data_IF_685285973124
#
_entry.id   IF_685285973124
#
_cell.length_a   1.000
_cell.length_b   1.000
_cell.length_c   1.000
_cell.angle_alpha   90.00
_cell.angle_beta   90.00
_cell.angle_gamma   90.00
#
_symmetry.space_group_name_H-M   'P 1'
#
loop_
_entity.id
_entity.type
_entity.pdbx_description
1 polymer ?
#
# COMPACT_ATOMS: atom_id res chain seq x y z
N UNK A 1 -0.91 -22.94 21.39
CA UNK A 1 -0.07 -23.30 19.92
C UNK A 1 -1.22 -22.13 18.76
N UNK A 2 0.09 -21.01 18.18
CA UNK A 2 -0.36 -20.19 18.22
C UNK A 2 -0.07 -20.61 16.50
N UNK A 3 -0.83 -19.82 15.05
CA UNK A 3 -0.98 -20.06 13.93
C UNK A 3 -0.21 -18.64 13.63
N UNK A 4 1.30 -18.34 13.48
CA UNK A 4 1.78 -17.47 12.72
C UNK A 4 1.67 -17.11 11.15
N UNK A 5 1.53 -16.12 10.83
CA UNK A 5 1.47 -15.94 9.36
C UNK A 5 3.24 -14.41 9.11
N UNK A 6 4.35 -15.16 8.83
CA UNK A 6 5.56 -13.83 8.71
C UNK A 6 5.60 -13.71 7.00
N UNK A 7 5.61 -12.30 6.88
CA UNK A 7 5.99 -11.48 5.54
C UNK A 7 7.13 -10.79 6.00
N UNK A 8 7.92 -11.58 4.82
CA UNK A 8 9.49 -11.08 4.30
C UNK A 8 9.35 -10.20 3.68
N UNK A 9 9.94 -8.63 3.52
CA UNK A 9 10.20 -7.85 1.90
C UNK A 9 11.77 -8.42 1.84
N UNK A 10 11.85 -7.61 0.67
CA UNK A 10 12.99 -8.00 -0.30
C UNK A 10 14.10 -7.54 0.46
N UNK A 11 14.27 -6.01 0.74
CA UNK A 11 14.98 -6.33 1.64
C UNK A 11 15.44 -6.79 3.12
N UNK A 12 14.79 -7.57 3.46
CA UNK A 12 15.20 -8.74 4.46
C UNK A 12 15.51 -9.86 4.14
N UNK A 13 15.75 -10.12 2.68
CA UNK A 13 16.00 -11.11 2.25
C UNK A 13 17.20 -11.18 0.76
N UNK A 14 17.83 -9.90 0.84
CA UNK A 14 18.55 -9.34 -0.04
C UNK A 14 19.62 -10.11 -0.23
N UNK A 15 20.25 -10.58 0.82
CA UNK A 15 21.05 -11.33 0.90
C UNK A 15 21.65 -12.78 1.73
N UNK A 16 22.45 -13.52 1.61
CA UNK A 16 22.80 -15.03 2.19
C UNK A 16 22.68 -14.13 3.66
N UNK A 17 23.14 -13.44 4.45
CA UNK A 17 23.63 -13.04 5.80
C UNK A 17 21.82 -13.13 6.08
N UNK A 18 21.03 -11.76 5.65
CA UNK A 18 19.76 -11.77 5.66
C UNK A 18 19.21 -12.72 5.57
N UNK A 19 19.11 -13.44 4.34
CA UNK A 19 18.24 -14.72 4.82
C UNK A 19 18.18 -15.70 6.08
N UNK A 20 19.98 -15.66 6.35
CA UNK A 20 20.11 -16.54 7.44
C UNK A 20 19.38 -15.58 8.69
N UNK A 21 19.75 -14.91 9.25
CA UNK A 21 18.50 -13.98 10.35
C UNK A 21 17.12 -13.89 10.02
N UNK A 22 16.70 -14.16 8.97
CA UNK A 22 15.43 -14.60 8.87
C UNK A 22 15.12 -16.01 8.98
N UNK A 23 16.17 -16.94 9.00
CA UNK A 23 15.34 -18.46 8.86
C UNK A 23 15.74 -18.66 10.85
N UNK A 24 16.72 -17.87 11.11
CA UNK A 24 16.64 -17.98 12.49
C UNK A 24 15.68 -17.20 13.53
N UNK A 25 14.84 -16.28 13.11
CA UNK A 25 14.15 -15.40 13.61
C UNK A 25 12.75 -16.52 12.94
N UNK A 26 12.53 -17.42 12.27
CA UNK A 26 11.61 -17.95 11.79
C UNK A 26 11.90 -19.43 12.75
N UNK A 27 12.76 -19.36 13.04
CA UNK A 27 13.12 -20.99 13.96
C UNK A 27 12.63 -20.67 15.37
N UNK A 28 13.04 -19.65 16.01
CA UNK A 28 13.14 -18.95 17.14
C UNK A 28 11.56 -19.09 17.43
N UNK A 29 10.54 -18.26 16.56
CA UNK A 29 9.32 -18.46 16.59
C UNK A 29 8.32 -19.92 16.79
N UNK A 30 9.10 -20.91 15.64
CA UNK A 30 8.76 -22.69 15.90
C UNK A 30 8.89 -23.48 17.26
N UNK A 31 10.00 -22.67 17.58
CA UNK A 31 10.60 -23.49 18.95
C UNK A 31 9.70 -22.88 19.85
N UNK A 32 8.90 -22.12 19.76
CA UNK A 32 7.96 -21.07 21.07
C UNK A 32 6.89 -22.46 21.10
N UNK A 33 6.73 -22.62 20.29
CA UNK A 33 5.35 -23.94 20.05
C UNK A 33 4.71 -23.51 19.59
N UNK A 34 4.48 -22.31 18.12
CA UNK A 34 3.62 -21.97 17.41
C UNK A 34 3.93 -22.83 15.61
N UNK A 35 2.85 -22.61 15.26
CA UNK A 35 2.69 -23.00 13.26
C UNK A 35 3.65 -21.74 12.83
N UNK A 36 3.91 -21.91 12.03
CA UNK A 36 4.45 -21.02 11.16
C UNK A 36 4.62 -20.94 9.85
N UNK A 37 3.71 -19.97 8.78
CA UNK A 37 3.80 -20.20 8.21
C UNK A 37 4.65 -18.60 7.10
N UNK A 38 5.34 -18.60 6.01
CA UNK A 38 6.23 -17.66 5.95
C UNK A 38 5.85 -17.17 4.58
N UNK A 39 5.93 -15.60 4.15
CA UNK A 39 6.02 -15.42 2.42
C UNK A 39 6.74 -14.72 2.66
N UNK A 40 7.55 -14.86 1.23
CA UNK A 40 8.85 -14.37 1.26
C UNK A 40 8.91 -13.46 -0.61
N UNK A 41 8.96 -12.07 -0.43
CA UNK A 41 9.40 -11.59 -1.78
C UNK A 41 10.74 -12.07 -2.36
N UNK A 42 10.87 -11.48 -3.55
CA UNK A 42 12.35 -11.67 -3.87
C UNK A 42 13.10 -10.83 -3.24
N UNK A 43 14.35 -11.42 -3.69
CA UNK A 43 15.52 -11.06 -2.99
C UNK A 43 15.79 -9.32 -3.52
N UNK A 44 16.06 -8.30 -2.61
CA UNK A 44 16.48 -6.74 -2.87
C UNK A 44 15.95 -6.47 -3.68
N UNK A 45 16.42 -5.80 -5.37
CA UNK A 45 16.12 -5.31 -6.61
C UNK A 45 15.86 -6.33 -7.67
N UNK A 46 15.62 -7.62 -7.49
CA UNK A 46 15.54 -8.70 -8.38
C UNK A 46 14.12 -8.32 -9.05
N UNK A 47 13.13 -8.33 -8.70
CA UNK A 47 11.92 -7.80 -9.36
C UNK A 47 12.45 -6.86 -10.04
N UNK A 48 12.40 -5.54 -10.18
CA UNK A 48 13.37 -4.37 -10.67
C UNK A 48 13.93 -4.84 -12.14
N UNK A 49 15.18 -5.71 -11.50
CA UNK A 49 16.54 -5.91 -12.48
C UNK A 49 15.47 -6.55 -13.67
N UNK A 50 14.70 -7.54 -13.22
CA UNK A 50 13.98 -8.79 -14.15
C UNK A 50 12.82 -7.77 -15.12
N UNK A 51 12.64 -6.71 -14.57
CA UNK A 51 11.42 -5.61 -15.56
C UNK A 51 12.44 -4.74 -16.54
N UNK A 52 13.92 -4.85 -16.04
CA UNK A 52 14.77 -3.60 -16.95
C UNK A 52 14.93 -4.38 -17.90
N UNK A 53 15.47 -6.44 -17.48
CA UNK A 53 15.75 -6.98 -18.62
C UNK A 53 15.09 -7.57 -19.05
N UNK A 54 13.54 -7.43 -19.17
CA UNK A 54 12.82 -7.72 -19.82
C UNK A 54 12.45 -6.75 -20.72
N UNK A 55 12.40 -5.17 -20.55
CA UNK A 55 12.26 -4.59 -21.57
C UNK A 55 13.26 -3.74 -22.60
N UNK A 56 15.14 -4.71 -22.04
CA UNK A 56 15.93 -4.49 -23.26
C UNK A 56 15.64 -5.59 -24.21
N UNK A 57 15.10 -7.24 -24.07
CA UNK A 57 14.72 -7.96 -24.91
C UNK A 57 13.46 -7.63 -25.24
N UNK A 58 12.43 -7.01 -25.02
CA UNK A 58 10.85 -6.47 -25.85
C UNK A 58 10.73 -5.22 -25.06
N UNK A 59 10.49 -3.98 -25.90
CA UNK A 59 10.22 -2.94 -25.57
C UNK A 59 8.53 -2.62 -24.85
N UNK A 60 7.76 -3.73 -24.73
CA UNK A 60 6.38 -3.52 -24.79
C UNK A 60 6.21 -5.46 -24.61
N UNK A 61 7.04 -6.03 -23.27
CA UNK A 61 6.99 -7.52 -23.36
C UNK A 61 4.88 -7.95 -22.97
N UNK A 62 5.02 -8.77 -23.65
CA UNK A 62 3.66 -9.74 -23.43
C UNK A 62 2.85 -9.97 -21.62
N UNK A 63 2.20 -9.44 -21.19
CA UNK A 63 1.84 -9.28 -19.75
C UNK A 63 2.15 -10.40 -19.31
N UNK A 64 1.25 -11.44 -19.76
CA UNK A 64 1.55 -13.36 -19.45
C UNK A 64 2.90 -13.64 -19.86
N UNK A 65 4.09 -13.20 -20.56
CA UNK A 65 5.46 -13.95 -20.43
C UNK A 65 6.09 -12.60 -19.09
N UNK A 66 5.74 -11.92 -19.07
CA UNK A 66 6.12 -11.00 -17.85
C UNK A 66 5.84 -11.88 -16.56
N UNK A 67 4.50 -12.00 -16.16
CA UNK A 67 4.22 -12.78 -14.80
C UNK A 67 5.07 -14.00 -14.73
N UNK A 68 5.21 -14.71 -15.73
CA UNK A 68 5.78 -15.61 -15.71
C UNK A 68 7.12 -15.63 -15.51
N UNK A 69 8.33 -14.49 -15.68
CA UNK A 69 9.47 -14.10 -15.76
C UNK A 69 9.70 -13.43 -13.84
N UNK A 70 8.64 -12.70 -13.78
CA UNK A 70 8.51 -12.15 -12.30
C UNK A 70 8.43 -12.97 -11.39
N UNK A 71 7.61 -13.69 -11.41
CA UNK A 71 7.45 -15.19 -10.74
C UNK A 71 8.72 -15.75 -10.48
N UNK A 72 9.94 -15.86 -10.64
CA UNK A 72 11.16 -16.84 -10.66
C UNK A 72 11.76 -16.02 -9.09
N UNK A 73 11.79 -14.31 -8.91
CA UNK A 73 12.39 -13.77 -8.08
C UNK A 73 12.10 -14.51 -6.71
N UNK A 74 10.51 -14.30 -6.22
CA UNK A 74 10.01 -14.97 -5.09
C UNK A 74 10.37 -16.69 -4.73
N UNK A 75 10.17 -17.24 -6.25
CA UNK A 75 10.75 -18.83 -5.98
C UNK A 75 12.51 -19.26 -5.34
N UNK A 76 13.01 -17.95 -6.07
CA UNK A 76 14.31 -18.18 -5.55
C UNK A 76 14.82 -17.93 -4.16
N UNK A 77 14.33 -16.42 -4.04
CA UNK A 77 14.24 -16.41 -2.12
C UNK A 77 13.40 -17.67 -1.11
N UNK A 78 12.00 -17.91 -1.35
CA UNK A 78 11.60 -19.17 -1.08
C UNK A 78 12.28 -20.21 -1.03
N UNK A 79 13.31 -20.88 -1.86
CA UNK A 79 13.85 -21.97 -2.00
C UNK A 79 15.18 -21.61 -0.75
N UNK A 80 15.86 -20.55 -1.12
CA UNK A 80 16.98 -20.37 -0.45
C UNK A 80 16.75 -19.81 1.92
N UNK A 81 15.14 -19.72 1.68
CA UNK A 81 14.92 -19.46 3.38
C UNK A 81 14.90 -20.85 3.61
N UNK A 82 13.90 -21.78 2.60
CA UNK A 82 13.81 -22.88 3.75
C UNK A 82 15.04 -23.53 3.81
N UNK A 83 16.07 -24.04 2.68
CA UNK A 83 17.43 -24.52 2.99
C UNK A 83 17.78 -24.02 3.95
N UNK A 84 18.22 -22.39 4.41
CA UNK A 84 18.56 -22.04 5.54
C UNK A 84 17.65 -22.64 7.13
N UNK A 85 16.41 -22.22 7.07
CA UNK A 85 15.82 -23.30 8.24
C UNK A 85 15.77 -24.86 8.56
N UNK A 86 16.43 -25.44 7.42
CA UNK A 86 16.78 -26.98 7.54
C UNK A 86 18.17 -26.60 7.77
N UNK A 87 19.43 -25.93 7.71
CA UNK A 87 20.47 -25.57 8.13
C UNK A 87 20.61 -25.61 9.47
N UNK A 88 19.19 -24.83 10.40
CA UNK A 88 19.16 -24.53 11.81
C UNK A 88 18.42 -25.89 12.65
N UNK A 89 18.20 -26.97 11.71
CA UNK A 89 17.80 -28.11 12.21
C UNK A 89 16.10 -28.09 12.29
N UNK A 90 15.34 -27.10 11.80
CA UNK A 90 13.85 -27.20 11.82
C UNK A 90 13.82 -27.45 10.28
N UNK A 91 12.55 -28.53 10.22
CA UNK A 91 12.10 -28.75 8.46
C UNK A 91 11.11 -27.87 7.99
N UNK A 92 11.35 -27.42 6.44
CA UNK A 92 10.68 -26.43 5.94
C UNK A 92 10.47 -27.22 5.16
N UNK A 93 8.90 -26.58 4.52
CA UNK A 93 8.91 -26.98 3.03
C UNK A 93 8.22 -25.70 2.13
N UNK A 94 9.25 -25.65 1.14
CA UNK A 94 8.06 -24.69 0.05
C UNK A 94 7.34 -24.95 -1.06
N UNK A 95 6.69 -23.43 -1.32
CA UNK A 95 5.32 -23.47 -2.27
C UNK A 95 5.29 -22.27 -3.41
N UNK A 96 5.15 -22.98 -4.38
CA UNK A 96 4.69 -21.27 -5.38
C UNK A 96 3.19 -21.00 -4.86
N UNK A 97 2.97 -20.12 -5.13
CA UNK A 97 1.50 -19.61 -5.05
C UNK A 97 0.50 -20.34 -5.64
N UNK A 98 0.33 -21.05 -6.98
CA UNK A 98 -0.19 -22.21 -7.68
C UNK A 98 -0.26 -23.14 -6.16
N UNK A 99 0.96 -23.77 -6.07
CA UNK A 99 0.96 -24.88 -4.87
C UNK A 99 0.49 -24.55 -4.01
N UNK A 100 0.19 -23.37 -3.22
CA UNK A 100 -0.37 -22.66 -1.63
C UNK A 100 -1.61 -22.46 -2.00
N UNK A 101 -2.08 -22.79 -3.44
CA UNK A 101 -3.82 -22.75 -3.76
C UNK A 101 -4.41 -20.86 -3.86
N UNK A 102 -3.18 -20.92 -3.98
CA UNK A 102 -3.68 -19.26 -4.19
C UNK A 102 -4.47 -19.02 -5.70
N UNK A 103 -5.89 -18.70 -5.60
CA UNK A 103 -6.26 -18.83 -6.91
C UNK A 103 -6.90 -17.52 -7.58
N UNK A 104 -6.74 -16.57 -8.50
CA UNK A 104 -6.67 -15.72 -9.30
C UNK A 104 -7.26 -15.19 -10.32
N UNK A 105 -8.12 -14.17 -10.64
CA UNK A 105 -8.11 -13.44 -12.21
C UNK A 105 -7.66 -13.60 -12.80
N UNK A 106 -8.03 -13.88 -14.20
CA UNK A 106 -7.08 -14.06 -15.31
C UNK A 106 -6.07 -12.64 -15.93
N UNK A 107 -6.32 -11.22 -14.75
CA UNK A 107 -5.46 -10.04 -15.22
C UNK A 107 -4.03 -10.19 -14.93
N UNK A 108 -3.35 -9.99 -15.65
CA UNK A 108 -1.92 -10.19 -15.82
C UNK A 108 -1.28 -9.03 -15.10
N UNK A 109 -0.16 -8.69 -14.43
CA UNK A 109 0.35 -7.67 -13.82
C UNK A 109 -0.36 -7.51 -12.43
N UNK A 110 -1.67 -7.20 -12.52
CA UNK A 110 -2.78 -6.82 -11.40
C UNK A 110 -3.97 -8.01 -11.36
N UNK A 111 -3.61 -9.34 -11.22
CA UNK A 111 -4.43 -10.13 -10.58
C UNK A 111 -5.07 -9.90 -9.20
N UNK A 112 -6.63 -10.33 -8.94
CA UNK A 112 -7.22 -10.14 -7.78
C UNK A 112 -7.13 -11.61 -7.31
N UNK A 113 -7.43 -12.36 -6.15
CA UNK A 113 -7.18 -12.88 -5.31
C UNK A 113 -8.30 -13.46 -4.95
N UNK A 114 -9.02 -14.47 -5.99
CA UNK A 114 -10.68 -15.01 -5.99
C UNK A 114 -11.10 -15.75 -4.46
N UNK A 115 -10.08 -16.95 -4.54
CA UNK A 115 -9.74 -17.98 -3.04
C UNK A 115 -8.81 -17.88 -2.90
N UNK A 116 -8.21 -19.19 -1.75
CA UNK A 116 -7.04 -19.77 -1.19
C UNK A 116 -7.73 -21.43 -0.89
N UNK A 117 -7.20 -21.78 -1.25
CA UNK A 117 -7.48 -23.60 -0.81
C UNK A 117 -6.12 -23.93 -0.09
N UNK A 118 -6.30 -23.84 0.65
CA UNK A 118 -4.67 -23.83 1.90
C UNK A 118 -4.35 -25.47 1.68
N UNK A 119 -5.05 -26.62 1.27
CA UNK A 119 -4.98 -28.21 1.91
C UNK A 119 -3.77 -28.84 2.20
N UNK A 120 -2.65 -28.59 1.19
CA UNK A 120 -0.89 -28.83 0.99
C UNK A 120 -0.49 -27.69 1.88
N UNK A 121 -0.85 -26.87 2.71
CA UNK A 121 0.01 -25.99 3.06
C UNK A 121 -0.32 -26.80 4.80
N UNK A 122 -1.83 -26.66 5.14
CA UNK A 122 -2.56 -27.22 6.64
C UNK A 122 -1.74 -28.89 6.56
N UNK A 123 -1.49 -29.80 5.53
CA UNK A 123 -1.12 -30.96 5.79
C UNK A 123 0.60 -30.83 6.34
N UNK A 124 1.41 -29.99 5.67
CA UNK A 124 2.88 -29.78 5.54
C UNK A 124 2.95 -29.11 7.21
N UNK A 125 1.59 -28.21 7.61
CA UNK A 125 1.60 -27.86 9.16
C UNK A 125 1.48 -28.77 10.28
N UNK A 126 0.45 -29.85 9.77
CA UNK A 126 0.37 -31.70 11.01
C UNK A 126 1.46 -32.02 10.55
N UNK A 127 2.43 -32.32 9.58
CA UNK A 127 3.75 -33.02 9.61
C UNK A 127 4.83 -32.40 10.24
N UNK A 128 4.37 -30.88 11.01
CA UNK A 128 5.29 -30.19 12.29
C UNK A 128 6.49 -28.96 11.14
N UNK A 129 5.85 -29.18 9.78
CA UNK A 129 6.94 -28.35 8.66
C UNK A 129 6.40 -26.37 8.86
N UNK A 130 7.99 -25.87 9.04
CA UNK A 130 7.93 -24.55 8.74
C UNK A 130 7.42 -24.36 6.81
N UNK A 131 6.10 -23.86 6.64
CA UNK A 131 5.87 -23.69 5.78
C UNK A 131 6.08 -22.02 5.00
N UNK A 132 6.47 -22.37 4.17
CA UNK A 132 7.05 -21.15 3.02
C UNK A 132 5.92 -20.85 1.76
N UNK A 133 6.22 -19.94 1.61
CA UNK A 133 4.90 -19.95 0.18
C UNK A 133 5.85 -18.34 -0.56
N UNK A 134 6.06 -18.34 -1.91
CA UNK A 134 6.12 -17.30 -2.68
C UNK A 134 4.91 -16.56 -3.05
N UNK A 135 5.84 -15.41 -2.37
CA UNK A 135 4.04 -14.33 -2.35
C UNK A 135 4.33 -13.82 -3.99
N UNK A 136 3.71 -12.65 -4.03
CA UNK A 136 3.24 -12.06 -5.01
C UNK A 136 2.78 -12.73 -6.48
N UNK A 137 2.07 -14.14 -6.27
CA UNK A 137 1.85 -14.80 -7.01
C UNK A 137 1.03 -16.56 -7.03
N UNK A 138 0.20 -16.00 -8.24
CA UNK A 138 -1.31 -16.95 -8.20
C UNK A 138 -1.40 -17.66 -9.26
N UNK A 139 -2.03 -18.37 -9.42
CA UNK A 139 -2.88 -18.91 -10.68
C UNK A 139 -4.02 -18.78 -11.31
N UNK A 140 -4.30 -18.34 -12.44
CA UNK A 140 -5.90 -17.94 -12.97
C UNK A 140 -6.47 -19.05 -13.04
N UNK A 141 -7.82 -18.73 -12.23
CA UNK A 141 -8.85 -19.73 -12.48
C UNK A 141 -9.66 -20.27 -13.57
N UNK A 142 -9.35 -19.55 -14.54
CA UNK A 142 -10.05 -19.31 -16.13
C UNK A 142 -8.97 -20.27 -17.02
N UNK A 143 -7.67 -19.74 -17.00
CA UNK A 143 -6.58 -20.26 -18.12
C UNK A 143 -5.56 -21.04 -17.13
N UNK A 144 -5.52 -21.05 -15.61
CA UNK A 144 -4.76 -21.40 -15.43
C UNK A 144 -3.10 -21.31 -15.44
N UNK A 145 -2.95 -19.57 -16.22
CA UNK A 145 -1.39 -19.19 -16.40
C UNK A 145 -1.02 -18.72 -15.06
N UNK A 146 -0.10 -18.64 -14.43
CA UNK A 146 0.43 -17.65 -13.46
C UNK A 146 0.28 -16.38 -13.85
N UNK A 147 -0.20 -16.08 -12.34
CA UNK A 147 0.02 -14.33 -12.75
C UNK A 147 0.33 -13.80 -11.39
N UNK A 148 0.42 -12.47 -11.60
CA UNK A 148 1.33 -11.19 -10.29
C UNK A 148 0.28 -10.62 -10.12
N UNK A 149 0.22 -9.97 -8.45
CA UNK A 149 -0.71 -9.80 -7.91
C UNK A 149 -0.59 -8.08 -7.99
N UNK A 150 0.57 -7.94 -8.61
CA UNK A 150 1.10 -6.61 -8.82
C UNK A 150 1.97 -5.64 -7.36
N UNK A 151 1.92 -4.58 -7.21
CA UNK A 151 2.67 -3.60 -6.16
C UNK A 151 2.21 -4.23 -4.60
N UNK A 152 2.84 -4.58 -3.54
CA UNK A 152 2.46 -5.01 -2.52
C UNK A 152 1.57 -6.54 -2.62
N UNK A 153 2.16 -7.02 -3.88
CA UNK A 153 1.42 -8.26 -3.74
C UNK A 153 1.72 -9.59 -2.45
N UNK A 154 2.88 -9.54 -2.08
CA UNK A 154 3.72 -10.36 -0.98
C UNK A 154 2.66 -10.13 0.13
N UNK A 155 2.26 -9.12 0.82
CA UNK A 155 1.73 -8.10 1.95
C UNK A 155 0.52 -9.18 1.67
N UNK A 156 -0.24 -8.84 0.68
CA UNK A 156 -1.57 -9.28 0.01
C UNK A 156 -1.61 -10.85 0.55
N UNK A 157 -0.24 -11.22 -0.22
CA UNK A 157 -0.62 -13.24 0.40
C UNK A 157 -0.54 -13.49 1.66
N UNK A 158 0.10 -12.64 2.04
CA UNK A 158 0.36 -13.08 3.66
C UNK A 158 -0.87 -12.82 4.20
N UNK A 159 -1.75 -11.81 4.36
CA UNK A 159 -2.87 -11.77 4.74
C UNK A 159 -3.86 -12.58 4.44
N UNK A 160 -3.53 -12.99 3.29
CA UNK A 160 -4.92 -13.75 2.23
C UNK A 160 -4.33 -15.06 2.91
N UNK A 161 -3.17 -15.62 3.10
CA UNK A 161 -2.93 -16.93 3.79
C UNK A 161 -3.53 -16.95 5.02
N UNK A 162 -3.34 -15.65 5.72
CA UNK A 162 -3.41 -15.84 7.56
C UNK A 162 -5.02 -15.62 7.38
N UNK A 163 -6.18 -15.48 6.31
CA UNK A 163 -7.45 -15.17 6.49
C UNK A 163 -7.86 -16.93 6.14
N UNK A 164 -7.03 -17.45 5.08
CA UNK A 164 -7.55 -19.05 4.80
C UNK A 164 -6.96 -19.78 5.54
N UNK A 165 -6.09 -19.73 6.62
CA UNK A 165 -5.80 -20.72 7.51
C UNK A 165 -6.18 -20.57 9.04
N UNK A 166 -6.97 -19.37 9.08
CA UNK A 166 -6.93 -19.11 10.40
C UNK A 166 -6.39 -18.32 11.39
N UNK A 167 -5.08 -17.72 11.11
CA UNK A 167 -3.90 -17.41 11.65
C UNK A 167 -4.28 -16.57 12.85
N UNK A 168 -3.93 -16.42 14.15
CA UNK A 168 -4.07 -16.24 15.10
C UNK A 168 -3.40 -14.27 14.79
N UNK A 169 -2.13 -14.25 13.71
CA UNK A 169 -1.84 -12.52 13.36
C UNK A 169 -1.12 -13.15 12.36
N UNK A 170 -0.87 -11.73 11.49
CA UNK A 170 0.03 -11.88 10.33
C UNK A 170 1.19 -10.81 10.83
N UNK A 171 2.45 -11.05 10.70
CA UNK A 171 3.41 -10.20 11.26
C UNK A 171 3.97 -10.22 9.93
N UNK A 172 4.38 -8.55 9.48
CA UNK A 172 4.82 -7.67 8.61
C UNK A 172 6.12 -7.48 8.70
N UNK A 173 6.98 -8.01 7.99
CA UNK A 173 9.10 -7.41 8.58
C UNK A 173 9.18 -7.28 7.35
N UNK A 174 9.55 -5.39 7.58
CA UNK A 174 9.78 -4.48 6.72
C UNK A 174 11.47 -3.56 7.28
N UNK A 175 11.40 -2.65 7.14
CA UNK A 175 13.02 -1.79 7.66
C UNK A 175 12.83 -0.84 8.32
N UNK A 176 11.23 -1.31 8.84
CA UNK A 176 11.49 0.23 9.54
C UNK A 176 10.50 -0.43 10.99
N UNK A 177 10.88 -0.20 12.85
CA UNK A 177 10.44 -0.82 13.63
C UNK A 177 8.72 -0.36 13.69
N UNK A 178 7.74 -0.72 12.62
CA UNK A 178 6.44 0.00 12.72
C UNK A 178 6.04 0.91 12.29
N UNK A 179 4.67 1.40 12.30
CA UNK A 179 4.09 2.49 11.50
C UNK A 179 4.54 3.98 12.37
N UNK A 180 4.61 4.69 11.45
CA UNK A 180 4.74 6.06 12.33
C UNK A 180 4.41 7.06 12.19
N UNK A 181 4.51 7.97 12.67
CA UNK A 181 3.16 9.54 12.36
C UNK A 181 3.32 10.15 11.94
N UNK A 182 4.40 10.22 10.78
CA UNK A 182 5.09 10.26 9.29
C UNK A 182 6.36 9.56 9.32
N UNK A 183 6.37 9.87 7.66
CA UNK A 183 7.92 9.28 7.08
C UNK A 183 8.94 9.42 7.47
N UNK A 184 9.36 8.66 8.58
CA UNK A 184 10.88 8.78 9.13
C UNK A 184 12.27 9.60 8.13
N UNK A 185 11.98 9.50 7.16
CA UNK A 185 13.12 9.49 6.06
C UNK A 185 12.61 11.64 5.89
N UNK A 186 11.43 11.73 6.17
CA UNK A 186 11.21 13.21 6.13
C UNK A 186 11.31 13.85 7.53
N UNK A 187 10.68 13.04 8.66
CA UNK A 187 10.50 13.65 10.03
C UNK A 187 11.68 12.84 10.61
N UNK A 188 12.89 13.39 10.84
CA UNK A 188 13.49 12.32 12.10
C UNK A 188 12.53 11.35 13.20
N UNK A 189 12.16 12.97 14.04
CA UNK A 189 11.32 12.68 15.00
C UNK A 189 9.70 12.34 14.92
N UNK A 190 9.69 11.53 13.92
CA UNK A 190 7.90 10.59 13.72
C UNK A 190 8.41 10.08 15.03
N UNK A 191 7.04 10.24 15.69
CA UNK A 191 6.27 9.08 16.52
C UNK A 191 6.05 7.97 15.95
N UNK A 192 6.62 6.21 16.90
CA UNK A 192 6.17 5.06 16.32
C UNK A 192 4.77 4.76 17.25
N UNK A 193 3.66 4.34 16.19
CA UNK A 193 2.63 4.02 16.83
C UNK A 193 2.44 2.65 17.04
N UNK A 194 1.96 2.25 18.52
CA UNK A 194 2.01 0.93 19.28
C UNK A 194 0.78 0.62 18.66
N UNK A 195 -0.51 0.84 18.35
CA UNK A 195 -1.31 0.30 17.71
C UNK A 195 -2.46 0.90 16.82
N UNK A 196 -2.70 0.66 15.53
CA UNK A 196 -3.51 1.82 14.62
C UNK A 196 -4.85 0.73 14.25
N UNK A 197 -5.85 1.60 14.21
CA UNK A 197 -6.90 0.67 13.90
C UNK A 197 -6.98 0.11 12.56
N UNK A 198 -7.76 -0.46 11.34
CA UNK A 198 -7.51 -0.84 10.35
C UNK A 198 -8.46 0.63 9.48
N UNK A 199 -8.97 1.37 9.75
CA UNK A 199 -9.85 2.41 9.31
C UNK A 199 -8.57 3.45 9.09
N UNK A 200 -8.21 3.52 10.12
CA UNK A 200 -6.73 4.91 9.95
C UNK A 200 -5.06 4.39 8.95
N UNK A 201 -5.26 3.01 9.33
CA UNK A 201 -4.35 2.35 8.30
C UNK A 201 -4.64 2.83 6.73
N UNK A 202 -6.21 2.00 6.58
CA UNK A 202 -6.45 2.15 4.96
C UNK A 202 -6.00 3.72 4.73
N UNK A 203 -6.74 4.63 5.45
CA UNK A 203 -6.36 6.12 5.07
C UNK A 203 -4.50 6.25 4.76
N UNK A 204 -4.08 5.81 5.78
CA UNK A 204 -2.70 6.22 5.70
C UNK A 204 -2.00 5.74 4.69
N UNK A 205 -2.57 4.05 4.03
CA UNK A 205 -2.22 3.32 3.07
C UNK A 205 -2.52 4.71 1.42
N UNK A 206 -3.56 4.65 1.83
CA UNK A 206 -4.53 5.66 0.41
C UNK A 206 -3.93 6.40 0.16
N UNK A 207 -3.14 7.43 1.14
CA UNK A 207 -2.75 8.72 1.54
C UNK A 207 -0.91 8.80 0.71
N UNK A 208 -0.72 7.44 0.58
CA UNK A 208 1.00 7.23 0.40
C UNK A 208 1.47 6.52 1.39
N UNK A 209 0.96 6.31 2.50
CA UNK A 209 2.22 5.58 3.96
C UNK A 209 2.60 4.05 2.84
N UNK A 210 3.82 3.78 2.72
CA UNK A 210 3.91 2.79 1.90
C UNK A 210 4.82 1.69 3.14
N UNK A 211 4.41 1.49 4.26
CA UNK A 211 4.34 0.50 5.10
C UNK A 211 3.74 -0.81 4.84
N UNK A 212 2.33 -0.47 4.96
CA UNK A 212 1.45 -1.47 4.41
C UNK A 212 0.25 -1.19 3.11
N UNK A 213 0.30 -1.74 2.43
CA UNK A 213 -0.28 -1.61 1.22
C UNK A 213 -1.41 -1.96 0.97
N UNK A 214 -2.17 -1.07 0.59
CA UNK A 214 -3.89 -0.63 0.93
C UNK A 214 -4.56 -2.02 0.93
N UNK A 215 -4.76 -2.79 -0.88
CA UNK A 215 -4.91 -3.89 -0.54
C UNK A 215 -4.66 -4.98 0.07
N UNK A 216 -3.72 -4.78 1.16
CA UNK A 216 -3.41 -5.78 2.41
C UNK A 216 -4.11 -5.61 3.55
N UNK A 217 -4.11 -4.18 3.61
CA UNK A 217 -5.31 -3.53 4.52
C UNK A 217 -6.45 -3.40 4.86
N UNK A 218 -7.30 -3.47 3.37
CA UNK A 218 -8.11 -4.37 3.03
C UNK A 218 -9.04 -5.66 3.52
N UNK A 219 -8.00 -6.35 2.53
CA UNK A 219 -8.07 -7.89 3.25
C UNK A 219 -8.27 -8.12 4.74
N UNK A 220 -6.63 -7.16 5.70
CA UNK A 220 -7.11 -7.98 6.89
C UNK A 220 -7.92 -7.38 7.42
N UNK A 221 -8.40 -6.32 6.87
CA UNK A 221 -10.59 -5.63 7.80
C UNK A 221 -11.44 -6.39 7.46
N UNK A 222 -10.87 -7.14 6.35
CA UNK A 222 -12.81 -7.74 5.73
C UNK A 222 -12.49 -9.14 6.72
N UNK A 223 -11.40 -9.89 7.31
CA UNK A 223 -11.20 -10.70 7.56
C UNK A 223 -10.87 -10.62 8.84
N UNK A 224 -11.00 -9.71 9.59
CA UNK A 224 -10.59 -9.39 10.88
C UNK A 224 -9.00 -9.84 11.29
N UNK A 225 -8.35 -9.62 10.51
CA UNK A 225 -6.90 -10.39 10.78
C UNK A 225 -6.18 -9.19 11.40
N UNK A 226 -5.61 -9.62 12.63
CA UNK A 226 -4.48 -8.49 13.47
C UNK A 226 -3.28 -8.73 12.40
N UNK A 227 -3.20 -7.68 12.12
CA UNK A 227 -1.34 -7.39 10.99
C UNK A 227 -0.49 -6.84 12.26
N UNK A 228 0.59 -7.24 12.68
CA UNK A 228 1.81 -6.81 13.33
C UNK A 228 3.11 -6.52 12.48
N UNK A 229 3.13 -4.86 12.28
CA UNK A 229 4.23 -4.43 11.82
C UNK A 229 5.47 -4.49 12.38
N UNK A 230 6.94 -5.05 11.92
CA UNK A 230 7.76 -4.82 12.81
C UNK A 230 8.97 -4.56 11.81
N UNK A 231 10.23 -4.94 13.02
CA UNK A 231 11.56 -4.62 11.60
C UNK A 231 12.14 -5.78 11.73
N UNK A 232 12.92 -6.18 10.45
CA UNK A 232 13.60 -7.56 10.20
C UNK A 232 15.34 -7.16 10.89
N UNK A 233 15.26 -5.71 11.46
CA UNK A 233 16.63 -5.51 11.48
C UNK A 233 16.90 -5.40 13.03
N UNK A 234 15.83 -5.28 13.54
CA UNK A 234 15.29 -5.20 15.15
C UNK A 234 14.34 -5.99 16.01
N UNK A 235 14.30 -6.62 17.36
CA UNK A 235 13.67 -6.61 18.08
C UNK A 235 12.74 -5.56 19.03
N UNK A 236 13.02 -4.69 18.39
CA UNK A 236 11.48 -3.69 19.04
C UNK A 236 10.25 -4.02 19.12
N UNK A 237 9.46 -3.93 20.06
CA UNK A 237 8.17 -3.56 19.86
C UNK A 237 7.36 -3.30 18.40
N UNK A 238 7.13 -3.68 17.67
CA UNK A 238 6.21 -3.14 16.17
C UNK A 238 5.01 -2.54 16.34
N UNK A 239 3.97 -2.31 15.76
CA UNK A 239 3.12 -1.80 15.35
C UNK A 239 1.54 -2.60 15.14
N UNK A 240 0.91 -2.91 15.75
CA UNK A 240 -0.70 -3.81 15.85
C UNK A 240 -0.95 -2.98 15.28
N UNK A 241 -2.03 -3.48 13.78
CA UNK A 241 -3.49 -3.30 13.01
C UNK A 241 -4.33 -3.60 13.66
N UNK A 242 -5.38 -3.33 14.34
CA UNK A 242 -6.83 -4.19 14.35
C UNK A 242 -8.54 -3.65 14.19
N UNK A 243 -8.82 -3.88 14.43
CA UNK A 243 -10.66 -3.29 14.16
C UNK A 243 -10.68 -2.28 15.16
N UNK A 244 -10.24 -2.56 16.37
CA UNK A 244 -10.75 -1.15 17.69
C UNK A 244 -9.62 -1.01 18.63
N UNK A 245 -9.60 0.07 18.88
CA UNK A 245 -8.87 0.11 20.08
C UNK A 245 -9.70 0.48 21.36
N UNK A 246 -9.68 -0.28 22.35
CA UNK A 246 -10.68 0.06 23.44
C UNK A 246 -10.07 1.34 24.86
N UNK A 247 -9.45 1.64 24.49
CA UNK A 247 -8.85 2.27 25.89
C UNK A 247 -8.07 3.84 25.51
N UNK A 248 -9.30 4.26 24.13
CA UNK A 248 -9.07 5.88 23.97
C UNK A 248 -10.01 6.99 24.92
N UNK A 249 -9.44 8.34 25.10
CA UNK A 249 -10.66 9.12 25.60
C UNK A 249 -11.68 9.49 24.44
N UNK A 250 -12.86 9.50 24.71
CA UNK A 250 -13.70 9.22 23.60
C UNK A 250 -14.10 11.29 23.38
N UNK A 251 -13.54 12.30 23.72
CA UNK A 251 -13.75 13.43 23.40
C UNK A 251 -12.78 13.98 22.92
N UNK A 252 -11.49 13.78 22.73
CA UNK A 252 -10.32 14.01 22.28
C UNK A 252 -10.18 13.64 20.62
N UNK A 253 -9.64 14.71 19.56
CA UNK A 253 -9.25 13.99 18.41
C UNK A 253 -7.77 13.18 18.65
N UNK A 254 -7.81 12.08 18.25
CA UNK A 254 -7.23 11.50 17.90
C UNK A 254 -6.59 11.71 16.43
N UNK A 255 -5.30 12.52 16.85
CA UNK A 255 -4.56 12.40 15.51
C UNK A 255 -3.28 11.66 15.38
N UNK A 256 -3.40 10.73 14.21
CA UNK A 256 -2.72 9.33 13.90
C UNK A 256 -1.29 9.85 13.28
N UNK A 257 -1.47 10.33 12.33
CA UNK A 257 -0.29 11.53 11.68
C UNK A 257 -0.40 12.19 10.22
N UNK A 258 0.87 11.92 9.63
CA UNK A 258 0.65 12.74 8.46
C UNK A 258 1.13 11.95 7.71
N UNK A 259 0.61 11.96 6.12
CA UNK A 259 0.72 10.95 5.07
C UNK A 259 1.16 11.68 3.77
N UNK A 260 2.01 11.45 2.84
CA UNK A 260 2.42 12.59 1.54
C UNK A 260 2.27 11.02 0.67
N UNK A 261 1.52 12.20 -1.03
CA UNK A 261 2.05 10.91 -2.13
C UNK A 261 2.58 11.83 -3.04
N UNK A 262 3.86 11.83 -3.85
CA UNK A 262 4.43 12.26 -4.55
C UNK A 262 3.42 11.69 -6.29
N UNK A 263 3.10 10.68 -6.15
CA UNK A 263 2.39 10.28 -7.09
C UNK A 263 1.54 10.36 -8.48
N UNK A 264 0.67 11.18 -7.82
CA UNK A 264 -0.98 12.07 -8.25
C UNK A 264 -0.84 12.96 -9.33
N UNK A 265 -1.67 13.03 -10.15
CA UNK A 265 -1.39 14.25 -11.26
C UNK A 265 -2.80 14.47 -11.09
N UNK A 266 -2.99 15.72 -11.31
CA UNK A 266 -4.41 16.23 -11.79
C UNK A 266 -5.06 16.60 -12.85
N UNK A 267 -6.26 16.12 -13.12
CA UNK A 267 -6.80 16.47 -14.31
C UNK A 267 -7.94 17.82 -14.03
N UNK A 268 -8.09 18.66 -15.01
CA UNK A 268 -9.28 19.47 -15.13
C UNK A 268 -9.89 19.69 -16.37
N UNK A 269 -11.20 19.66 -16.10
CA UNK A 269 -11.67 19.82 -17.15
C UNK A 269 -12.75 21.07 -17.34
N UNK A 270 -12.24 21.78 -18.01
CA UNK A 270 -12.97 23.18 -18.02
C UNK A 270 -14.53 23.42 -18.68
N UNK A 271 -15.26 24.21 -18.36
CA UNK A 271 -16.38 24.29 -19.09
C UNK A 271 -17.34 23.50 -19.81
N UNK A 272 -17.12 22.56 -18.42
CA UNK A 272 -18.33 21.33 -18.71
C UNK A 272 -19.66 21.81 -18.09
N UNK A 273 -21.34 21.99 -19.38
CA UNK A 273 -22.18 21.62 -19.12
C UNK A 273 -22.96 20.91 -17.97
N UNK A 274 -23.19 22.54 -17.29
CA UNK A 274 -23.75 22.04 -15.91
C UNK A 274 -25.28 22.01 -15.79
N UNK A 275 -24.90 20.25 -16.27
CA UNK A 275 -26.76 19.57 -16.63
C UNK A 275 -26.73 18.10 -16.22
N UNK A 276 -27.71 17.50 -15.79
CA UNK A 276 -27.57 15.93 -15.08
C UNK A 276 -27.11 14.85 -16.36
N UNK A 277 -26.02 14.02 -15.70
CA UNK A 277 -25.63 13.41 -16.60
C UNK A 277 -24.02 13.64 -17.33
N UNK A 278 -23.91 14.75 -17.24
CA UNK A 278 -22.34 15.19 -17.70
C UNK A 278 -21.22 14.87 -16.82
N UNK A 279 -20.73 14.88 -15.63
CA UNK A 279 -20.50 14.20 -15.20
C UNK A 279 -20.41 12.83 -14.88
N UNK A 280 -21.57 12.07 -15.61
CA UNK A 280 -21.79 10.89 -16.17
C UNK A 280 -20.94 10.20 -16.74
N UNK A 281 -20.82 10.76 -17.65
CA UNK A 281 -20.00 10.81 -18.95
C UNK A 281 -18.54 11.16 -18.76
N UNK A 282 -18.14 11.85 -18.20
CA UNK A 282 -16.69 12.14 -17.62
C UNK A 282 -16.60 10.92 -16.96
N UNK A 283 -16.83 10.29 -16.12
CA UNK A 283 -16.23 9.45 -14.92
C UNK A 283 -16.16 7.75 -15.59
N UNK A 284 -17.40 7.64 -16.95
CA UNK A 284 -17.62 6.93 -17.50
C UNK A 284 -16.17 6.88 -18.46
N UNK A 285 -15.96 7.79 -19.24
CA UNK A 285 -14.88 7.73 -20.20
C UNK A 285 -13.55 7.67 -19.53
N UNK A 286 -13.39 8.01 -18.56
CA UNK A 286 -11.94 7.62 -17.17
C UNK A 286 -12.12 6.39 -16.78
N UNK A 287 -13.18 5.77 -16.05
CA UNK A 287 -13.47 4.19 -16.08
C UNK A 287 -13.05 3.41 -16.93
N UNK A 288 -13.48 3.45 -18.05
CA UNK A 288 -13.21 2.69 -19.72
C UNK A 288 -11.80 3.11 -19.83
N UNK A 289 -11.03 3.66 -19.54
CA UNK A 289 -9.52 4.19 -19.45
C UNK A 289 -8.92 3.07 -18.56
N UNK A 290 -9.64 2.65 -17.48
CA UNK A 290 -9.17 1.91 -16.34
C UNK A 290 -8.31 2.57 -15.21
N UNK A 291 -8.48 4.02 -15.05
CA UNK A 291 -7.94 5.13 -14.59
C UNK A 291 -9.20 4.75 -13.44
N UNK A 292 -7.73 5.03 -11.97
CA UNK A 292 -8.94 5.07 -10.67
C UNK A 292 -8.51 6.57 -10.06
N UNK A 293 -9.34 7.20 -9.91
CA UNK A 293 -9.60 8.45 -9.14
C UNK A 293 -9.60 8.50 -8.06
N UNK A 294 -9.24 9.43 -7.09
CA UNK A 294 -9.04 9.84 -5.65
C UNK A 294 -10.07 10.73 -4.98
N UNK A 295 -9.45 11.91 -5.36
CA UNK A 295 -9.84 13.48 -5.10
C UNK A 295 -10.94 13.62 -6.26
N UNK A 296 -11.98 14.27 -6.09
CA UNK A 296 -12.92 15.09 -7.00
C UNK A 296 -13.50 16.07 -6.76
N UNK A 297 -13.19 17.07 -7.26
CA UNK A 297 -13.90 18.72 -7.02
C UNK A 297 -15.35 19.27 -7.90
N UNK A 298 -15.91 19.74 -7.94
CA UNK A 298 -16.82 19.79 -8.78
C UNK A 298 -17.15 21.53 -8.53
N UNK A 299 -16.89 22.79 -9.14
CA UNK A 299 -16.90 23.89 -8.76
C UNK A 299 -18.60 24.51 -9.02
N UNK A 300 -19.11 25.59 -8.00
CA UNK A 300 -20.64 26.33 -8.31
C UNK A 300 -20.41 26.33 -10.00
N UNK A 301 -21.23 26.58 -11.05
CA UNK A 301 -21.11 27.12 -12.31
C UNK A 301 -21.40 28.80 -12.01
N UNK A 302 -20.59 29.15 -12.83
CA UNK A 302 -21.15 30.57 -12.81
C UNK A 302 -22.47 30.59 -13.21
N UNK A 303 -23.66 31.53 -12.47
CA UNK A 303 -24.83 31.85 -13.14
C UNK A 303 -25.33 32.22 -14.57
N UNK A 304 -24.32 33.02 -15.42
CA UNK A 304 -24.26 33.51 -16.57
C UNK A 304 -24.16 32.74 -18.02
N UNK A 305 -23.01 31.49 -17.42
CA UNK A 305 -22.78 30.39 -18.51
C UNK A 305 -23.40 29.23 -18.36
N UNK A 306 -23.95 28.24 -17.43
CA UNK A 306 -24.27 27.39 -17.40
C UNK A 306 -23.54 26.17 -17.24
N UNK A 307 -22.25 26.84 -17.18
CA UNK A 307 -20.84 25.85 -17.27
C UNK A 307 -20.05 25.64 -15.85
N UNK A 308 -19.59 24.17 -15.59
CA UNK A 308 -18.95 24.17 -14.54
C UNK A 308 -17.36 23.40 -14.87
N UNK A 309 -16.59 23.34 -13.90
CA UNK A 309 -15.18 22.65 -13.78
C UNK A 309 -15.32 21.65 -13.03
N UNK A 310 -14.83 20.81 -13.15
CA UNK A 310 -14.67 19.29 -12.73
C UNK A 310 -12.95 19.08 -12.96
N UNK A 311 -12.64 19.12 -11.45
CA UNK A 311 -11.38 18.71 -10.94
C UNK A 311 -10.73 17.27 -10.20
N UNK A 312 -10.21 16.38 -10.74
CA UNK A 312 -9.87 14.91 -10.14
C UNK A 312 -8.77 14.80 -10.14
N UNK A 313 -8.10 13.84 -8.96
CA UNK A 313 -6.57 13.28 -8.97
C UNK A 313 -6.70 11.75 -9.55
N UNK A 314 -5.50 11.40 -10.27
CA UNK A 314 -5.61 9.91 -10.16
C UNK A 314 -3.69 9.84 -10.14
N UNK A 315 -3.54 8.46 -10.02
CA UNK A 315 -1.99 8.19 -10.80
C UNK A 315 -1.50 8.84 -11.70
N UNK A 316 0.27 9.44 -11.34
CA UNK A 316 0.82 10.28 -12.59
C UNK A 316 0.94 9.34 -13.71
N UNK A 317 0.91 8.17 -13.58
CA UNK A 317 1.24 6.71 -14.37
C UNK A 317 0.01 6.63 -15.34
N UNK A 318 -1.13 6.75 -15.24
CA UNK A 318 -1.95 6.98 -15.80
C UNK A 318 -3.00 8.06 -16.53
N UNK A 319 -2.62 9.01 -15.78
CA UNK A 319 -3.10 10.39 -15.98
C UNK A 319 -2.85 10.73 -17.80
N UNK A 320 -1.96 10.58 -18.37
CA UNK A 320 -1.82 10.70 -19.75
C UNK A 320 -3.02 9.84 -20.48
N UNK A 321 -3.18 8.68 -20.25
CA UNK A 321 -4.01 7.90 -20.61
C UNK A 321 -5.91 8.42 -20.12
N UNK A 322 -6.04 8.78 -19.51
CA UNK A 322 -6.64 9.27 -18.83
C UNK A 322 -7.34 11.11 -19.86
N UNK A 323 -6.51 11.63 -19.91
CA UNK A 323 -6.40 12.82 -20.71
C UNK A 323 -6.79 12.76 -22.61
N UNK A 324 -5.76 11.32 -22.82
CA UNK A 324 -6.08 10.92 -24.25
C UNK A 324 -7.81 10.59 -24.49
N UNK A 325 -8.51 9.63 -23.59
CA UNK A 325 -9.51 9.30 -23.56
C UNK A 325 -10.61 10.65 -23.29
N UNK A 326 -10.50 11.17 -22.56
CA UNK A 326 -11.33 12.52 -22.30
C UNK A 326 -11.22 13.61 -23.51
N UNK A 327 -9.95 13.78 -24.08
CA UNK A 327 -10.01 15.06 -25.26
C UNK A 327 -10.32 13.91 -26.28
N UNK A 328 -10.12 12.65 -26.78
CA UNK A 328 -11.23 11.99 -27.99
C UNK A 328 -12.78 12.18 -27.69
N UNK A 329 -13.29 12.41 -26.58
CA UNK A 329 -14.73 12.48 -26.38
C UNK A 329 -14.90 13.73 -26.49
N UNK A 330 -13.82 14.95 -26.25
CA UNK A 330 -14.21 16.54 -26.41
C UNK A 330 -15.70 17.25 -26.79
N UNK A 331 -15.81 16.76 -28.17
CA UNK A 331 -16.95 17.51 -28.65
C UNK A 331 -18.93 16.53 -27.93
N UNK A 332 -18.61 15.18 -28.00
CA UNK A 332 -19.41 14.68 -27.00
C UNK A 332 -19.80 14.83 -26.24
N UNK A 333 -18.62 15.22 -24.91
CA UNK A 333 -19.07 15.75 -23.56
C UNK A 333 -19.09 16.95 -23.83
N UNK A 334 -18.52 17.83 -24.29
CA UNK A 334 -18.72 19.58 -24.65
C UNK A 334 -17.79 20.73 -23.86
N UNK A 335 -16.75 19.50 -23.44
CA UNK A 335 -16.15 20.61 -22.11
C UNK A 335 -15.14 21.52 -23.01
N UNK A 336 -14.45 22.61 -22.85
CA UNK A 336 -14.21 24.07 -23.37
C UNK A 336 -12.72 23.56 -23.24
N UNK A 337 -11.74 22.92 -22.31
CA UNK A 337 -10.62 22.82 -22.13
C UNK A 337 -10.05 21.66 -20.89
N UNK A 338 -9.19 20.88 -21.25
CA UNK A 338 -8.42 20.16 -20.34
C UNK A 338 -7.04 20.74 -20.45
N UNK A 339 -6.61 20.42 -18.32
CA UNK A 339 -5.88 20.67 -17.92
C UNK A 339 -5.43 19.53 -17.16
N UNK A 340 -4.01 19.25 -17.50
CA UNK A 340 -3.28 18.60 -16.96
C UNK A 340 -1.81 19.18 -16.46
N UNK A 341 -1.62 18.55 -14.67
CA UNK A 341 -0.95 19.11 -13.91
C UNK A 341 -0.20 17.75 -12.99
N UNK A 342 0.93 16.91 -13.62
CA UNK A 342 1.75 16.19 -12.50
C UNK A 342 2.65 16.52 -11.86
N UNK A 343 3.42 17.86 -11.53
CA UNK A 343 3.63 18.46 -10.67
C UNK A 343 3.20 18.75 -9.60
N UNK A 344 2.20 18.04 -8.84
CA UNK A 344 1.36 17.96 -7.65
C UNK A 344 1.80 16.86 -6.98
N UNK A 345 1.94 17.41 -5.40
CA UNK A 345 2.20 16.16 -4.11
C UNK A 345 0.74 16.54 -3.21
N UNK A 346 0.03 15.03 -2.79
CA UNK A 346 -0.77 15.29 -2.18
C UNK A 346 -0.13 15.24 -0.17
N UNK A 347 -0.76 16.09 0.50
CA UNK A 347 0.07 15.78 2.22
C UNK A 347 -1.89 15.67 2.83
N UNK A 348 -1.54 14.93 3.94
CA UNK A 348 -2.86 14.43 4.06
C UNK A 348 -2.58 14.23 6.08
N UNK A 349 -3.40 14.65 6.68
CA UNK A 349 -3.48 14.79 7.70
C UNK A 349 -4.71 13.22 8.51
N UNK A 350 -3.87 12.95 8.90
CA UNK A 350 -5.01 11.27 9.57
C UNK A 350 -5.73 10.89 10.75
N UNK A 351 -6.68 11.53 11.56
CA UNK A 351 -6.78 10.69 12.41
C UNK A 351 -8.64 10.46 12.97
N UNK A 352 -9.23 10.14 14.16
CA UNK A 352 -10.43 10.20 14.35
C UNK A 352 -10.49 11.58 15.19
N UNK A 353 -12.23 12.01 14.64
CA UNK A 353 -12.74 13.14 15.56
C UNK A 353 -12.20 14.35 15.01
N UNK A 354 -11.81 14.01 13.83
CA UNK A 354 -11.13 15.49 12.99
C UNK A 354 -12.62 16.30 12.98
N UNK A 355 -13.67 15.98 12.77
CA UNK A 355 -15.00 16.98 12.40
C UNK A 355 -16.05 17.18 13.36
N UNK A 356 -15.43 16.38 14.20
CA UNK A 356 -16.02 17.13 15.56
C UNK A 356 -15.71 17.97 16.45
N UNK A 357 -14.01 18.42 15.91
CA UNK A 357 -13.44 19.33 16.66
C UNK A 357 -12.74 21.25 15.77
N UNK A 358 -13.90 21.62 15.80
CA UNK A 358 -13.16 23.11 15.45
C UNK A 358 -11.93 23.40 15.35
N UNK A 359 -11.65 23.86 14.33
CA UNK A 359 -9.77 24.59 14.72
C UNK A 359 -8.74 23.54 13.86
N UNK A 360 -8.91 22.28 14.10
CA UNK A 360 -8.25 21.34 13.23
C UNK A 360 -7.81 21.84 11.48
N UNK A 361 -9.03 22.33 11.04
CA UNK A 361 -8.88 22.44 9.69
C UNK A 361 -8.08 24.20 9.38
N UNK A 362 -8.27 25.09 10.50
CA UNK A 362 -7.64 26.02 10.67
C UNK A 362 -6.33 26.02 10.86
N UNK A 363 -5.66 25.31 11.73
CA UNK A 363 -4.48 24.92 12.29
C UNK A 363 -3.49 23.93 10.77
N UNK A 364 -4.81 23.23 10.39
CA UNK A 364 -3.79 22.41 8.89
C UNK A 364 -3.34 24.00 8.15
N UNK A 365 -4.12 24.23 7.76
CA UNK A 365 -4.46 25.74 6.75
C UNK A 365 -3.09 26.75 7.39
N UNK A 366 -3.24 27.41 8.58
CA UNK A 366 -2.48 28.46 9.05
C UNK A 366 -0.78 27.59 9.27
N UNK A 367 -0.54 26.29 9.15
CA UNK A 367 0.79 26.00 9.34
C UNK A 367 1.38 26.23 7.93
N UNK A 368 0.44 25.47 7.05
CA UNK A 368 1.34 24.99 5.80
C UNK A 368 1.46 26.75 5.36
N UNK A 369 0.77 27.84 5.30
CA UNK A 369 0.60 29.45 5.48
C UNK A 369 1.88 29.76 6.06
N UNK A 370 2.12 29.63 7.34
CA UNK A 370 3.44 29.75 7.93
C UNK A 370 4.71 29.25 7.13
N UNK A 371 4.83 28.17 6.11
CA UNK A 371 5.78 27.93 5.77
C UNK A 371 5.74 28.31 4.00
N UNK A 372 4.87 29.18 3.75
CA UNK A 372 4.53 29.44 2.37
C UNK A 372 3.93 28.67 1.31
N UNK A 373 3.66 27.55 1.46
CA UNK A 373 3.05 27.03 1.26
C UNK A 373 1.99 26.75 0.52
N UNK A 374 1.47 27.06 -0.86
CA UNK A 374 0.31 27.19 -1.52
C UNK A 374 -0.81 25.82 -1.64
N UNK A 375 -2.50 26.08 -1.20
CA UNK A 375 -3.24 24.95 -1.19
C UNK A 375 -3.88 24.88 -2.71
N UNK A 376 -3.96 24.63 -3.26
CA UNK A 376 -3.91 24.15 -4.90
C UNK A 376 -5.84 23.37 -4.74
N UNK A 377 -5.76 22.11 -4.16
CA UNK A 377 -6.93 21.90 -4.01
C UNK A 377 -7.04 21.21 -2.44
N UNK A 378 -8.42 21.60 -1.64
CA UNK A 378 -8.88 20.55 -0.25
C UNK A 378 -9.97 19.81 -0.31
N UNK A 379 -9.49 18.61 0.29
CA UNK A 379 -10.70 17.77 0.54
C UNK A 379 -10.47 17.39 1.76
N UNK A 380 -12.05 17.21 2.92
CA UNK A 380 -12.06 16.39 4.14
C UNK A 380 -13.02 14.89 4.07
N UNK A 381 -12.49 14.02 4.88
CA UNK A 381 -13.30 13.20 5.37
C UNK A 381 -13.35 13.17 6.86
N UNK A 382 -14.20 12.24 7.48
CA UNK A 382 -14.52 11.84 9.34
C UNK A 382 -13.15 11.61 9.41
N UNK A 383 -11.98 11.10 8.51
CA UNK A 383 -10.75 10.60 9.27
C UNK A 383 -9.65 11.77 8.81
N UNK A 384 -9.56 11.84 8.03
CA UNK A 384 -8.96 12.86 6.75
C UNK A 384 -8.77 14.16 6.31
N UNK A 385 -7.66 14.90 6.35
CA UNK A 385 -7.73 16.60 5.72
C UNK A 385 -6.87 16.13 4.67
N UNK A 386 -6.98 16.47 3.27
CA UNK A 386 -5.77 16.10 2.51
C UNK A 386 -5.93 17.56 1.23
N UNK A 387 -4.55 18.12 0.99
CA UNK A 387 -4.44 18.67 0.23
C UNK A 387 -3.58 18.68 -0.84
N UNK A 388 -3.69 19.19 -1.71
CA UNK A 388 -2.57 18.96 -2.94
C UNK A 388 -2.09 20.92 -2.81
N UNK A 389 -0.44 20.50 -2.95
CA UNK A 389 0.40 21.06 -3.05
C UNK A 389 1.37 21.19 -4.44
N UNK A 390 2.48 22.15 -4.54
CA UNK A 390 3.57 21.29 -5.50
C UNK A 390 4.35 20.21 -4.81
N UNK A 391 4.42 19.68 -5.76
CA UNK A 391 5.61 18.56 -5.85
C UNK A 391 7.04 18.69 -4.63
N UNK A 392 7.72 19.95 -5.16
CA UNK A 392 8.94 19.94 -4.54
C UNK A 392 8.46 20.84 -3.68
N UNK A 393 7.47 21.05 -2.56
CA UNK A 393 7.30 21.69 -1.09
C UNK A 393 6.43 20.56 -0.19
N UNK A 394 6.19 19.83 -0.69
CA UNK A 394 5.64 18.49 -0.12
C UNK A 394 6.40 18.16 1.05
N UNK A 395 7.90 17.52 1.33
CA UNK A 395 8.56 17.81 2.30
C UNK A 395 8.57 18.75 3.42
N UNK A 396 8.10 20.10 3.21
CA UNK A 396 8.69 21.08 3.99
C UNK A 396 6.58 21.27 4.42
N UNK A 397 6.09 20.82 3.78
CA UNK A 397 4.63 20.42 4.29
C UNK A 397 3.90 20.13 5.38
N UNK A 398 4.83 18.45 4.93
CA UNK A 398 4.63 17.29 5.89
C UNK A 398 5.32 17.66 7.15
N UNK A 399 6.25 18.22 7.06
CA UNK A 399 7.06 18.79 8.56
C UNK A 399 6.18 19.69 9.06
N UNK A 400 5.90 20.99 8.63
CA UNK A 400 4.78 21.68 9.43
C UNK A 400 3.77 21.20 9.61
N UNK A 401 3.37 20.29 9.05
CA UNK A 401 1.87 19.78 9.85
C UNK A 401 1.92 18.93 10.91
N UNK A 402 3.04 18.40 11.00
CA UNK A 402 4.04 17.20 11.80
C UNK A 402 4.23 17.85 13.11
N UNK A 403 4.55 18.95 13.15
CA UNK A 403 4.76 19.96 14.15
C UNK A 403 4.12 20.75 14.76
N UNK A 404 2.91 21.22 13.87
CA UNK A 404 1.71 22.29 14.17
C UNK A 404 0.62 21.38 14.88
N UNK A 405 0.84 19.86 15.01
CA UNK A 405 -0.01 19.15 15.35
C UNK A 405 0.72 17.80 16.48
N UNK A 406 1.78 18.36 16.90
CA UNK A 406 2.66 17.70 18.12
C UNK A 406 2.96 16.19 17.77
N UNK A 407 3.31 15.85 16.46
CA UNK A 407 3.08 14.53 16.73
C UNK A 407 4.46 14.15 16.74
N UNK A 408 5.11 14.74 16.88
CA UNK A 408 7.16 13.74 17.18
C UNK A 408 7.15 13.32 18.50
N UNK A 409 7.71 12.56 18.55
CA UNK A 409 8.25 11.66 20.06
C UNK A 409 9.55 11.85 20.19
N UNK A 410 10.04 11.35 21.46
CA UNK A 410 11.42 11.59 21.96
C UNK A 410 12.52 11.20 21.29
N UNK A 411 12.41 10.39 20.54
CA UNK A 411 13.71 9.70 20.41
C UNK A 411 13.30 9.51 18.33
N UNK A 412 14.58 9.62 17.88
CA UNK A 412 14.66 9.76 16.25
C UNK A 412 14.10 8.32 16.03
N UNK A 413 13.49 8.20 14.74
CA UNK A 413 12.70 6.62 14.00
C UNK A 413 14.12 6.36 13.02
N UNK A 414 14.91 5.06 13.12
CA UNK A 414 15.08 4.52 12.53
C UNK A 414 14.70 3.74 10.78
N UNK A 415 15.75 4.06 10.17
CA UNK A 415 15.46 3.07 8.76
C UNK A 415 16.24 2.72 8.62
N UNK A 416 16.06 0.88 8.81
CA UNK A 416 17.75 0.08 8.51
C UNK A 416 18.09 -0.22 7.13
N UNK A 417 17.43 -0.40 5.89
CA UNK A 417 18.11 -0.42 5.09
C UNK A 417 17.19 1.05 4.00
N UNK A 418 18.04 1.47 2.88
CA UNK A 418 17.35 1.93 1.98
C UNK A 418 16.22 1.59 1.18
N UNK A 419 15.34 2.07 0.58
CA UNK A 419 14.37 1.71 -0.45
C UNK A 419 14.79 1.30 -1.90
N UNK A 420 14.34 -0.18 -1.64
CA UNK A 420 14.43 -0.29 -3.15
C UNK A 420 13.70 1.04 -3.79
N UNK A 421 14.40 0.98 -5.15
CA UNK A 421 14.17 2.27 -5.78
C UNK A 421 12.76 2.84 -6.08
#
# INVERSE_FOLDING_TARGET
MALVVQKYGGSSVADAERIRRVAERIVATKKQGNDVVVVVSAMGDTTDDLLDLAQQVCPAPPPRELDMLLTAGERISNALVAMAIESLGAHARSFTGSQAGVITTGTHGNAKIIDVTPGRLQTALEEGRVVLVAGFQGVSQDTKDVTTLGRGGSDTTAVAMAAALGADVCEIYTDVDGIFSADPRIVRNARKLDTVTFEEMLEMAACGAKVLMLRCVEYARRHNIPVHVRSSYSDRPGTVVVGSITDVPMEDPILTGVAHDRSEAKVTIVGLPDIPGYAAKVFRAVADADVNIDMVLQNVSKVEDGKTDITFTCSRDVGPAAVEKLDSLRNEIGFSQLLYDDHIGKVSLIGAGMRSHPGVTATFCEALAAVGVNIELISTSEIRISVLCRDTELDKAVVALHEAFGLGGDEEATVYAGTGR
#
